data_IF_734272549239
#
_entry.id   IF_734272549239
#
_cell.length_a   1.000
_cell.length_b   1.000
_cell.length_c   1.000
_cell.angle_alpha   90.00
_cell.angle_beta   90.00
_cell.angle_gamma   90.00
#
_symmetry.space_group_name_H-M   'P 1'
#
loop_
_entity.id
_entity.type
_entity.pdbx_description
1 polymer ?
#
# COMPACT_ATOMS: atom_id res chain seq x y z
N UNK A 1 -11.53 -24.13 3.59
CA UNK A 1 -11.43 -23.11 2.71
C UNK A 1 -10.32 -22.57 2.06
N UNK A 2 -10.03 -22.24 0.47
CA UNK A 2 -8.62 -21.76 0.03
C UNK A 2 -8.89 -20.18 0.13
N UNK A 3 -8.39 -19.50 0.79
CA UNK A 3 -7.87 -17.64 1.38
C UNK A 3 -7.50 -17.24 0.08
N UNK A 4 -8.63 -16.55 -0.88
CA UNK A 4 -8.01 -15.86 -1.94
C UNK A 4 -8.17 -14.41 -1.53
N UNK A 5 -7.40 -13.27 -2.09
CA UNK A 5 -7.86 -11.77 -2.01
C UNK A 5 -7.78 -11.88 -3.84
N UNK A 6 -8.50 -10.60 -4.00
CA UNK A 6 -8.86 -10.06 -5.15
C UNK A 6 -8.32 -8.60 -5.40
N UNK A 7 -7.85 -8.34 -6.59
CA UNK A 7 -7.59 -7.07 -6.79
C UNK A 7 -9.13 -6.14 -6.38
N UNK A 8 -8.83 -4.77 -6.07
CA UNK A 8 -9.64 -3.52 -5.21
C UNK A 8 -10.75 -3.14 -6.30
N UNK A 9 -10.48 -3.49 -7.76
CA UNK A 9 -11.29 -3.11 -8.67
C UNK A 9 -12.56 -4.13 -8.76
N UNK A 10 -12.38 -5.19 -8.16
CA UNK A 10 -13.65 -6.58 -8.25
C UNK A 10 -14.03 -6.51 -6.71
N UNK A 11 -15.24 -7.33 -7.20
CA UNK A 11 -15.93 -7.99 -6.51
C UNK A 11 -16.78 -9.45 -6.28
N UNK A 12 -17.21 -9.84 -5.41
CA UNK A 12 -17.68 -11.51 -5.41
C UNK A 12 -19.16 -11.13 -5.45
N UNK A 13 -20.08 -11.39 -6.11
CA UNK A 13 -21.36 -11.49 -5.97
C UNK A 13 -21.79 -12.13 -5.45
N UNK A 14 -22.86 -11.47 -4.94
CA UNK A 14 -23.91 -12.48 -3.52
C UNK A 14 -24.86 -12.98 -3.90
N UNK A 15 -24.90 -13.52 -5.24
CA UNK A 15 -26.05 -14.17 -5.77
C UNK A 15 -25.75 -15.83 -6.44
N UNK A 16 -24.50 -15.61 -6.99
CA UNK A 16 -23.71 -17.17 -6.84
C UNK A 16 -22.51 -16.79 -6.24
N UNK A 17 -21.99 -18.07 -5.48
CA UNK A 17 -20.66 -18.07 -4.93
C UNK A 17 -19.68 -18.27 -5.38
N UNK A 18 -18.90 -17.92 -6.58
CA UNK A 18 -17.87 -18.12 -7.48
C UNK A 18 -16.76 -18.76 -6.58
N UNK A 19 -16.20 -19.38 -7.12
CA UNK A 19 -14.87 -20.16 -6.35
C UNK A 19 -13.53 -20.41 -7.32
N UNK A 20 -12.62 -20.44 -6.43
CA UNK A 20 -11.42 -20.47 -7.64
C UNK A 20 -11.74 -21.99 -8.26
N UNK A 21 -10.99 -21.54 -9.57
CA UNK A 21 -11.30 -22.28 -10.52
C UNK A 21 -12.71 -22.44 -11.81
N UNK A 22 -13.89 -22.19 -10.98
CA UNK A 22 -14.89 -22.02 -11.48
C UNK A 22 -14.98 -21.29 -12.70
N UNK A 23 -15.81 -21.43 -13.65
CA UNK A 23 -15.78 -20.26 -14.50
C UNK A 23 -16.68 -18.96 -14.66
N UNK A 24 -15.96 -18.22 -14.23
CA UNK A 24 -16.90 -16.74 -14.36
C UNK A 24 -16.55 -15.60 -15.70
N UNK A 25 -17.72 -14.82 -15.44
CA UNK A 25 -17.49 -13.47 -15.86
C UNK A 25 -17.82 -12.28 -15.28
N UNK A 26 -17.31 -11.29 -15.66
CA UNK A 26 -17.31 -9.75 -14.93
C UNK A 26 -18.65 -9.51 -15.40
N UNK A 27 -19.22 -8.19 -14.39
CA UNK A 27 -20.65 -7.33 -14.63
C UNK A 27 -19.76 -5.85 -14.41
N UNK A 28 -19.88 -5.51 -15.12
CA UNK A 28 -19.33 -3.74 -14.64
C UNK A 28 -20.49 -3.19 -14.36
N UNK A 29 -20.15 -2.69 -13.03
CA UNK A 29 -21.55 -2.35 -12.29
C UNK A 29 -21.45 -0.79 -12.28
N UNK A 30 -22.20 -0.21 -11.72
CA UNK A 30 -22.36 1.49 -11.54
C UNK A 30 -21.76 1.97 -10.62
N UNK A 31 -20.88 1.37 -9.64
CA UNK A 31 -20.78 1.72 -8.32
C UNK A 31 -19.26 1.48 -9.00
N UNK A 32 -18.58 1.33 -10.47
CA UNK A 32 -17.14 1.56 -10.70
C UNK A 32 -16.32 0.31 -10.98
N UNK A 33 -17.30 -0.63 -9.99
CA UNK A 33 -16.78 -1.93 -9.58
C UNK A 33 -16.88 -3.27 -10.80
N UNK A 34 -15.93 -3.85 -10.79
CA UNK A 34 -16.66 -5.80 -11.41
C UNK A 34 -17.19 -6.39 -10.53
N UNK A 35 -18.49 -6.95 -10.87
CA UNK A 35 -19.23 -7.20 -10.09
C UNK A 35 -18.74 -9.18 -10.33
N UNK A 36 -18.05 -10.22 -9.93
CA UNK A 36 -17.33 -11.57 -10.26
C UNK A 36 -19.06 -12.36 -10.14
N UNK A 37 -19.02 -12.75 -11.03
CA UNK A 37 -20.78 -14.33 -11.27
C UNK A 37 -19.75 -15.08 -12.13
N UNK A 38 -20.44 -16.32 -11.22
CA UNK A 38 -20.63 -17.54 -12.60
C UNK A 38 -20.87 -17.39 -13.72
N UNK A 39 -20.26 -17.82 -14.54
CA UNK A 39 -20.67 -17.77 -15.97
C UNK A 39 -22.17 -17.56 -16.81
N UNK A 40 -22.80 -19.03 -16.05
CA UNK A 40 -24.07 -19.20 -16.21
C UNK A 40 -25.21 -18.80 -14.83
N UNK A 41 -24.64 -17.55 -14.29
CA UNK A 41 -25.91 -16.93 -13.58
C UNK A 41 -26.92 -16.23 -13.93
N UNK A 42 -27.93 -16.63 -13.54
CA UNK A 42 -29.50 -16.56 -14.20
C UNK A 42 -29.85 -14.58 -14.05
N UNK A 43 -28.93 -14.08 -13.06
CA UNK A 43 -28.99 -12.53 -12.60
C UNK A 43 -28.75 -11.84 -13.63
N UNK A 44 -27.59 -12.76 -14.81
CA UNK A 44 -26.90 -11.85 -16.27
C UNK A 44 -27.99 -11.75 -17.41
N UNK A 45 -29.00 -12.78 -17.07
CA UNK A 45 -29.79 -12.94 -18.72
C UNK A 45 -30.09 -11.55 -18.82
N UNK A 46 -30.83 -10.88 -17.92
CA UNK A 46 -31.31 -9.82 -17.68
C UNK A 46 -30.46 -8.50 -18.02
N UNK A 47 -29.02 -8.09 -18.22
CA UNK A 47 -27.95 -7.09 -17.75
C UNK A 47 -28.04 -6.86 -19.11
N UNK A 48 -27.36 -5.55 -19.86
CA UNK A 48 -26.90 -4.97 -20.76
C UNK A 48 -25.60 -5.97 -21.08
N UNK A 49 -25.49 -6.76 -22.16
CA UNK A 49 -24.24 -7.43 -22.52
C UNK A 49 -23.34 -6.46 -22.67
N UNK A 50 -23.40 -4.98 -23.18
CA UNK A 50 -22.27 -4.11 -23.21
C UNK A 50 -21.26 -4.22 -22.30
N UNK A 51 -21.72 -4.44 -20.87
CA UNK A 51 -21.17 -4.10 -19.51
C UNK A 51 -21.10 -5.75 -19.27
N UNK A 52 -20.73 -6.86 -19.90
CA UNK A 52 -20.45 -8.15 -19.74
C UNK A 52 -18.43 -8.19 -19.78
N UNK A 53 -18.23 -8.48 -19.51
CA UNK A 53 -16.55 -8.89 -19.40
C UNK A 53 -16.31 -10.47 -19.26
N UNK A 54 -15.45 -10.27 -20.15
CA UNK A 54 -14.84 -12.19 -20.26
C UNK A 54 -13.41 -11.97 -19.07
N UNK A 55 -13.76 -12.58 -18.45
CA UNK A 55 -12.92 -12.86 -16.85
C UNK A 55 -12.20 -14.20 -16.41
N UNK A 56 -11.26 -14.17 -16.49
CA UNK A 56 -10.82 -15.35 -15.41
C UNK A 56 -9.90 -14.91 -14.36
N UNK A 57 -9.61 -15.99 -13.86
CA UNK A 57 -9.21 -15.85 -12.14
C UNK A 57 -8.27 -15.45 -12.47
N UNK A 58 -7.15 -15.61 -12.93
CA UNK A 58 -5.97 -14.75 -12.93
C UNK A 58 -5.66 -13.61 -13.31
N UNK A 59 -6.77 -12.88 -13.64
CA UNK A 59 -7.04 -11.07 -14.28
C UNK A 59 -7.59 -10.90 -12.54
N UNK A 60 -8.27 -11.65 -12.08
CA UNK A 60 -8.52 -10.97 -10.69
C UNK A 60 -7.94 -11.53 -9.68
N UNK A 61 -7.23 -12.12 -9.19
CA UNK A 61 -6.52 -12.76 -8.36
C UNK A 61 -5.08 -11.79 -7.79
N UNK A 62 -5.67 -10.81 -6.31
CA UNK A 62 -4.07 -10.47 -6.23
C UNK A 62 -2.91 -11.25 -5.78
N UNK A 63 -2.30 -11.50 -7.28
CA UNK A 63 -0.91 -11.72 -6.76
C UNK A 63 -0.17 -11.10 -6.14
N UNK A 64 -0.28 -11.84 -4.67
CA UNK A 64 0.56 -10.82 -3.62
C UNK A 64 2.13 -10.85 -4.23
N UNK A 65 2.52 -9.45 -4.54
CA UNK A 65 3.57 -9.29 -5.24
C UNK A 65 4.97 -10.00 -4.79
N UNK A 66 5.34 -11.65 -5.57
CA UNK A 66 6.69 -11.71 -5.06
C UNK A 66 7.77 -11.14 -5.25
N UNK A 67 7.42 -9.65 -4.43
CA UNK A 67 8.51 -8.92 -3.60
C UNK A 67 9.49 -9.35 -3.03
N UNK A 68 10.61 -9.63 -3.62
CA UNK A 68 12.01 -10.10 -2.99
C UNK A 68 12.47 -8.84 -2.41
N UNK A 69 13.33 -8.65 -1.47
CA UNK A 69 13.88 -7.45 -1.05
C UNK A 69 14.87 -7.71 -1.67
N UNK A 70 16.25 -6.89 -1.90
CA UNK A 70 17.27 -6.79 -2.26
C UNK A 70 18.34 -7.33 -1.02
N UNK A 71 19.45 -7.86 -1.34
CA UNK A 71 20.40 -8.02 -0.21
C UNK A 71 20.97 -7.32 0.16
N UNK A 72 20.47 -5.49 0.31
CA UNK A 72 20.51 -4.66 1.89
C UNK A 72 19.44 -4.79 2.61
N UNK A 73 18.47 -5.96 2.21
CA UNK A 73 17.09 -5.77 3.17
C UNK A 73 17.94 -6.38 4.47
N UNK A 74 18.85 -7.66 4.69
CA UNK A 74 19.66 -7.91 5.72
C UNK A 74 20.20 -7.07 6.40
N UNK A 75 20.24 -5.57 6.29
CA UNK A 75 21.33 -4.58 6.94
C UNK A 75 19.89 -3.63 7.87
N UNK A 76 18.90 -4.17 7.54
CA UNK A 76 17.73 -3.77 8.41
C UNK A 76 17.57 -3.79 9.43
N UNK A 77 17.46 -3.20 10.88
CA UNK A 77 17.20 -3.51 12.07
C UNK A 77 15.65 -3.66 11.84
N UNK A 78 15.02 -3.85 13.23
CA UNK A 78 13.74 -3.51 13.70
C UNK A 78 13.29 -2.34 13.71
N UNK A 79 14.36 -1.28 14.29
CA UNK A 79 14.10 0.05 14.25
C UNK A 79 13.98 0.58 13.01
N UNK A 80 14.85 0.07 12.03
CA UNK A 80 14.90 0.83 10.46
C UNK A 80 12.67 0.57 10.34
N UNK A 81 12.24 -0.46 10.43
CA UNK A 81 11.34 -0.76 10.17
C UNK A 81 10.81 0.12 10.61
N UNK A 82 10.72 0.31 12.01
CA UNK A 82 9.54 0.87 12.58
C UNK A 82 9.45 3.12 12.14
N UNK A 83 10.57 3.30 11.61
CA UNK A 83 10.67 4.43 10.92
C UNK A 83 10.07 4.36 10.27
N UNK A 84 9.91 3.07 8.91
CA UNK A 84 9.49 3.40 7.87
C UNK A 84 8.22 3.12 8.39
N UNK A 85 7.75 2.34 9.21
CA UNK A 85 6.34 2.34 9.58
C UNK A 85 5.52 4.01 9.92
N UNK A 86 6.25 4.83 10.77
CA UNK A 86 6.14 6.48 11.25
C UNK A 86 5.58 6.70 10.00
N UNK A 87 6.43 6.78 8.91
CA UNK A 87 5.98 7.43 7.52
C UNK A 87 4.86 7.18 6.02
N UNK A 88 4.42 6.09 6.74
CA UNK A 88 3.61 5.09 6.16
C UNK A 88 2.31 5.88 7.33
N UNK A 89 2.19 6.02 8.76
CA UNK A 89 1.26 6.02 9.49
C UNK A 89 1.41 8.02 9.85
N UNK A 90 2.00 8.61 9.04
CA UNK A 90 2.20 9.77 9.61
C UNK A 90 2.37 10.75 8.59
N UNK A 91 2.82 10.32 7.08
CA UNK A 91 3.55 10.64 6.03
C UNK A 91 4.57 11.33 6.25
N UNK A 92 5.13 12.57 5.75
CA UNK A 92 6.19 13.36 5.16
C UNK A 92 6.77 13.87 6.93
N UNK A 93 7.68 13.57 7.49
CA UNK A 93 8.19 13.97 8.47
C UNK A 93 9.60 14.39 8.48
N UNK A 94 10.25 14.55 9.69
CA UNK A 94 11.74 15.42 9.93
C UNK A 94 12.13 13.86 11.38
N UNK A 95 13.69 14.14 11.07
CA UNK A 95 13.95 13.04 12.23
C UNK A 95 13.67 13.43 13.57
N UNK A 96 14.08 14.52 13.99
CA UNK A 96 13.12 15.17 15.28
C UNK A 96 12.28 14.25 15.83
N UNK A 97 10.65 14.44 15.11
CA UNK A 97 9.73 13.90 15.59
C UNK A 97 9.80 12.42 15.96
N UNK A 98 10.20 11.48 14.87
CA UNK A 98 10.67 10.39 14.62
C UNK A 98 11.49 9.79 15.94
N UNK A 99 12.27 10.49 16.36
CA UNK A 99 13.12 10.39 17.34
C UNK A 99 11.97 10.88 19.21
N UNK A 100 11.42 11.29 18.99
CA UNK A 100 10.04 11.43 19.82
C UNK A 100 9.10 10.51 19.67
N UNK A 101 8.39 10.30 18.76
CA UNK A 101 7.93 9.04 18.90
C UNK A 101 8.12 7.71 18.70
N UNK A 102 9.43 7.67 18.25
CA UNK A 102 9.66 6.58 18.63
C UNK A 102 10.59 6.11 19.95
N UNK A 103 10.47 7.21 20.66
CA UNK A 103 11.49 7.13 22.04
C UNK A 103 13.36 6.64 21.63
N UNK A 104 13.57 7.05 20.56
CA UNK A 104 15.14 7.24 20.22
C UNK A 104 16.02 8.26 20.30
N UNK A 105 17.17 8.35 20.70
CA UNK A 105 17.96 9.87 20.67
C UNK A 105 17.93 10.29 19.22
N UNK A 106 17.92 11.37 19.40
CA UNK A 106 18.30 12.40 18.05
C UNK A 106 19.49 11.89 17.14
N UNK A 107 20.61 11.36 17.43
CA UNK A 107 21.55 10.93 16.95
C UNK A 107 20.87 9.56 16.05
N UNK A 108 20.06 8.75 16.64
CA UNK A 108 19.82 7.35 15.98
C UNK A 108 19.29 8.28 14.79
N UNK A 109 18.12 8.64 14.94
CA UNK A 109 16.85 8.84 13.89
C UNK A 109 17.79 9.54 12.66
N UNK A 110 18.79 10.76 13.03
CA UNK A 110 19.38 10.77 11.71
C UNK A 110 19.75 9.80 10.92
N UNK A 111 20.58 9.07 11.89
CA UNK A 111 21.50 7.78 11.79
C UNK A 111 20.56 6.61 10.35
N UNK A 112 19.66 6.55 11.25
CA UNK A 112 18.79 5.95 10.25
C UNK A 112 18.29 6.45 9.17
N UNK A 113 17.88 7.90 9.27
CA UNK A 113 17.19 8.36 8.19
C UNK A 113 18.56 8.69 6.83
N UNK A 114 19.75 8.52 7.06
CA UNK A 114 20.63 8.63 6.41
C UNK A 114 20.87 7.34 5.47
N UNK A 115 20.59 6.19 6.70
CA UNK A 115 20.67 4.92 6.12
C UNK A 115 19.43 4.59 5.20
N UNK A 116 18.50 4.69 5.50
CA UNK A 116 17.38 4.70 4.96
C UNK A 116 17.40 5.61 3.62
N UNK A 117 17.69 6.52 3.55
CA UNK A 117 17.95 7.22 1.91
C UNK A 117 19.12 6.67 1.76
N UNK A 118 20.55 6.22 1.96
CA UNK A 118 21.45 5.71 1.14
C UNK A 118 21.02 4.45 0.14
N UNK A 119 19.68 3.55 1.04
CA UNK A 119 18.98 2.44 0.42
C UNK A 119 17.89 2.83 -0.54
N UNK A 120 17.28 3.83 -0.49
CA UNK A 120 16.73 4.39 -1.30
C UNK A 120 14.95 3.95 -0.98
N UNK A 121 15.05 3.71 0.35
CA UNK A 121 14.28 3.49 1.01
C UNK A 121 13.12 4.63 1.39
N UNK A 122 13.89 5.91 1.56
CA UNK A 122 12.88 7.27 1.75
C UNK A 122 13.75 7.93 1.00
N UNK A 123 13.19 9.04 0.67
CA UNK A 123 13.64 10.39 -0.41
C UNK A 123 13.36 11.67 0.37
N UNK A 124 14.38 12.84 0.23
CA UNK A 124 14.27 13.93 0.71
C UNK A 124 13.32 14.82 -0.10
N UNK A 125 12.47 15.72 0.61
CA UNK A 125 10.62 16.57 -0.12
C UNK A 125 11.88 17.75 -0.47
N UNK A 126 11.65 18.28 -1.19
CA UNK A 126 12.07 19.20 -1.86
C UNK A 126 11.00 20.56 -2.16
N UNK A 127 9.77 20.16 -2.13
CA UNK A 127 8.95 21.49 -2.28
C UNK A 127 8.95 22.01 -1.01
N UNK A 128 8.39 23.41 -1.70
CA UNK A 128 8.24 24.75 -0.50
C UNK A 128 7.21 24.42 0.54
N UNK A 129 6.21 23.89 -0.19
CA UNK A 129 4.91 23.64 0.38
C UNK A 129 4.37 22.01 0.99
N UNK A 130 4.51 21.22 1.87
CA UNK A 130 4.17 20.30 1.57
C UNK A 130 3.22 20.30 3.02
N UNK A 131 2.07 18.90 2.99
CA UNK A 131 1.37 18.51 3.87
C UNK A 131 1.95 17.73 4.63
N UNK A 132 2.52 17.92 5.94
CA UNK A 132 3.48 17.28 6.80
C UNK A 132 2.80 16.17 7.79
N UNK A 133 1.57 16.12 8.23
CA UNK A 133 1.13 15.13 8.64
C UNK A 133 -0.47 14.71 8.63
N UNK A 134 -0.80 13.63 8.40
CA UNK A 134 -2.60 13.41 8.23
C UNK A 134 -2.88 13.38 9.99
N UNK A 135 -4.25 14.71 10.13
CA UNK A 135 -4.59 14.67 11.69
C UNK A 135 -4.35 15.91 11.86
N UNK A 136 -3.01 16.55 11.92
CA UNK A 136 -3.17 17.75 12.43
C UNK A 136 -3.91 19.14 11.92
N UNK A 137 -4.97 19.23 11.66
CA UNK A 137 -5.93 19.63 11.03
C UNK A 137 -5.88 20.43 9.76
N UNK A 138 -6.82 20.19 8.97
CA UNK A 138 -7.41 20.43 7.70
C UNK A 138 -6.46 22.04 6.95
N UNK A 139 -6.04 22.39 5.97
CA UNK A 139 -5.18 23.44 5.81
C UNK A 139 -4.18 24.17 6.67
N UNK A 140 -3.71 23.14 8.14
CA UNK A 140 -2.14 24.44 8.55
C UNK A 140 -1.00 23.75 7.58
N UNK A 141 -0.48 24.07 7.25
CA UNK A 141 0.67 24.22 6.59
C UNK A 141 2.10 24.77 7.11
N UNK A 142 2.40 23.93 7.94
CA UNK A 142 3.84 24.71 8.56
C UNK A 142 4.91 23.82 8.01
N UNK A 143 5.94 24.44 7.11
CA UNK A 143 7.41 23.79 7.13
C UNK A 143 8.19 24.92 8.09
N UNK A 144 8.92 24.06 8.78
CA UNK A 144 10.31 24.87 9.88
C UNK A 144 11.33 24.63 8.76
N UNK A 145 11.78 26.14 8.64
CA UNK A 145 13.11 26.65 7.69
C UNK A 145 14.24 25.57 8.05
N UNK A 146 14.21 25.18 8.78
CA UNK A 146 15.70 24.22 9.25
C UNK A 146 15.37 22.86 9.28
N UNK A 147 14.24 22.42 8.73
CA UNK A 147 14.36 21.20 8.98
C UNK A 147 14.30 20.42 7.63
N UNK A 148 14.79 19.38 7.56
CA UNK A 148 14.79 18.08 6.20
C UNK A 148 13.90 17.25 6.41
N UNK A 149 12.54 16.92 5.68
CA UNK A 149 11.36 16.26 5.94
C UNK A 149 12.18 15.20 4.51
N UNK A 150 11.43 13.73 4.93
CA UNK A 150 11.30 12.32 4.38
C UNK A 150 9.84 11.80 4.09
N UNK A 151 9.99 11.46 3.06
CA UNK A 151 8.71 10.64 2.37
C UNK A 151 9.18 9.13 2.20
N UNK A 152 8.40 8.40 2.08
CA UNK A 152 8.92 7.25 1.83
C UNK A 152 8.74 6.67 0.66
N UNK A 153 9.83 6.03 -0.04
CA UNK A 153 9.59 5.77 -1.32
C UNK A 153 8.63 4.37 -1.71
N UNK A 154 8.41 3.85 -2.53
CA UNK A 154 7.60 2.49 -3.44
C UNK A 154 8.98 1.29 -3.06
N UNK A 155 9.97 1.28 -2.92
CA UNK A 155 10.68 0.14 -2.59
C UNK A 155 10.99 0.39 -0.76
N UNK A 156 10.50 1.35 0.21
CA UNK A 156 10.24 1.39 1.43
C UNK A 156 9.25 0.87 1.68
N UNK A 157 8.00 1.11 0.85
CA UNK A 157 6.63 0.25 1.24
C UNK A 157 6.91 -1.08 1.02
N UNK A 158 7.24 -1.42 -0.12
CA UNK A 158 7.23 -3.13 -0.40
C UNK A 158 8.17 -3.37 0.60
N UNK A 159 9.31 -3.02 0.98
CA UNK A 159 10.44 -3.92 1.88
C UNK A 159 9.59 -3.70 3.38
N UNK A 160 8.53 -2.69 3.49
CA UNK A 160 7.99 -2.43 4.98
C UNK A 160 6.62 -3.69 4.94
N UNK A 161 5.88 -4.26 4.08
CA UNK A 161 5.16 -5.20 3.53
C UNK A 161 5.77 -6.00 3.89
N UNK A 162 6.89 -6.48 3.08
CA UNK A 162 7.72 -7.91 3.36
C UNK A 162 7.97 -7.93 4.75
N UNK A 163 8.56 -7.22 5.10
CA UNK A 163 8.63 -7.27 6.75
C UNK A 163 7.45 -7.66 7.70
N UNK A 164 6.35 -6.96 7.20
CA UNK A 164 5.28 -8.03 8.64
C UNK A 164 4.42 -9.09 7.89
N UNK A 165 4.75 -9.47 6.86
CA UNK A 165 4.28 -10.76 6.02
C UNK A 165 5.23 -11.81 6.33
N UNK A 166 6.67 -11.62 6.53
CA UNK A 166 7.38 -12.61 7.41
C UNK A 166 8.04 -12.58 8.57
N UNK A 167 7.31 -11.84 9.69
CA UNK A 167 7.38 -11.39 10.90
C UNK A 167 6.68 -12.57 11.94
#
# INVERSE_FOLDING_TARGET
MDKFEIKDDYTLSNCCSPRPHDLITGYYSHDMLIKIHQKNCKNLEKVDPQRLISLDWDDILCRRNQFKPDDDYKNLSELDFAVLQHHIAYGIDYSLVVARKQNITKQQAFDIHNKLRELNLIERVEAKIVQYRKGIVDNKWIKHRNHTYYDITEKGKNYLTYYYQNK
#
